data_IF_382364388427
#
_entry.id   IF_382364388427
#
_cell.length_a   1.000
_cell.length_b   1.000
_cell.length_c   1.000
_cell.angle_alpha   90.00
_cell.angle_beta   90.00
_cell.angle_gamma   90.00
#
_symmetry.space_group_name_H-M   'P 1'
#
loop_
_entity.id
_entity.type
_entity.pdbx_description
1 polymer ?
#
# COMPACT_ATOMS: atom_id res chain seq x y z
N UNK A 1 -0.24 -2.56 -31.08
CA UNK A 1 -1.34 -0.87 -29.96
C UNK A 1 -2.45 -2.09 -29.97
N UNK A 2 -2.95 -1.68 -28.48
CA UNK A 2 -3.77 -2.51 -27.83
C UNK A 2 -4.79 -1.25 -27.87
N UNK A 3 -6.34 -1.58 -28.45
CA UNK A 3 -7.25 -0.75 -28.60
C UNK A 3 -7.78 -0.47 -27.41
N UNK A 4 -8.32 0.48 -26.67
CA UNK A 4 -8.54 1.02 -25.73
C UNK A 4 -10.25 0.86 -25.26
N UNK A 5 -10.99 -0.14 -24.93
CA UNK A 5 -12.12 0.33 -24.20
C UNK A 5 -12.58 1.25 -23.25
N UNK A 6 -13.58 1.53 -23.21
CA UNK A 6 -14.50 2.57 -22.21
C UNK A 6 -15.50 1.89 -21.34
N UNK A 7 -15.83 2.50 -20.29
CA UNK A 7 -15.56 3.59 -19.51
C UNK A 7 -14.20 3.20 -18.64
N UNK A 8 -13.20 4.37 -18.88
CA UNK A 8 -11.50 4.00 -19.07
C UNK A 8 -11.17 4.87 -17.33
N UNK A 9 -10.65 4.07 -16.55
CA UNK A 9 -10.09 3.81 -15.47
C UNK A 9 -8.45 4.04 -15.61
N UNK A 10 -7.65 5.38 -15.33
CA UNK A 10 -6.57 5.71 -15.78
C UNK A 10 -6.01 6.27 -14.20
N UNK A 11 -5.30 5.49 -13.50
CA UNK A 11 -4.34 5.99 -12.96
C UNK A 11 -3.44 6.68 -12.98
N UNK A 12 -2.62 7.69 -12.48
CA UNK A 12 -1.38 8.60 -12.21
C UNK A 12 -1.44 9.78 -11.38
N UNK A 13 -0.06 9.87 -11.47
CA UNK A 13 0.19 10.97 -10.83
C UNK A 13 0.18 12.36 -11.35
N UNK A 14 0.12 13.03 -10.46
CA UNK A 14 0.65 14.67 -10.38
C UNK A 14 2.25 14.88 -11.11
N UNK A 15 3.26 14.54 -10.71
CA UNK A 15 4.18 14.61 -11.47
C UNK A 15 4.67 13.44 -13.04
N UNK A 16 3.69 12.32 -12.76
CA UNK A 16 3.49 11.60 -14.24
C UNK A 16 2.88 12.85 -15.29
N UNK A 17 1.91 13.81 -14.47
CA UNK A 17 0.88 14.38 -15.52
C UNK A 17 1.81 15.95 -15.89
N UNK A 18 3.32 16.15 -14.73
CA UNK A 18 4.28 17.06 -15.16
C UNK A 18 5.17 16.73 -15.97
N UNK A 19 5.52 15.13 -15.91
CA UNK A 19 7.07 15.30 -16.41
C UNK A 19 8.09 14.89 -15.39
N UNK A 20 7.52 14.91 -14.05
CA UNK A 20 8.86 15.00 -13.20
C UNK A 20 8.85 13.77 -12.63
N UNK A 21 8.04 12.76 -12.89
CA UNK A 21 8.22 11.59 -12.43
C UNK A 21 9.28 11.03 -13.31
N UNK A 22 10.82 10.40 -12.64
CA UNK A 22 11.50 10.23 -13.32
C UNK A 22 12.46 8.48 -12.38
N UNK A 23 12.60 7.55 -13.02
CA UNK A 23 13.44 6.64 -12.21
C UNK A 23 14.74 6.73 -13.30
N UNK A 24 15.83 5.78 -12.96
CA UNK A 24 16.79 5.47 -13.75
C UNK A 24 17.04 5.84 -15.25
N UNK A 25 16.25 4.80 -15.42
CA UNK A 25 16.29 4.16 -17.14
C UNK A 25 14.85 5.03 -17.68
N UNK A 26 13.81 5.59 -17.69
CA UNK A 26 12.96 5.86 -17.70
C UNK A 26 11.95 7.68 -17.24
N UNK A 27 11.66 7.94 -18.18
CA UNK A 27 10.52 9.29 -18.03
C UNK A 27 9.47 9.15 -17.98
N UNK A 28 8.49 9.10 -17.04
CA UNK A 28 7.15 9.18 -16.94
C UNK A 28 6.25 10.29 -17.61
N UNK A 29 5.90 10.35 -18.24
CA UNK A 29 5.00 11.52 -19.20
C UNK A 29 3.79 11.21 -19.42
N UNK A 30 2.75 10.95 -18.97
CA UNK A 30 1.44 10.62 -19.13
C UNK A 30 0.41 11.52 -19.76
N UNK A 31 0.63 13.11 -19.75
CA UNK A 31 -0.01 13.81 -20.29
C UNK A 31 -0.36 13.88 -21.97
N UNK A 32 0.51 13.22 -23.01
CA UNK A 32 -0.12 12.79 -23.89
C UNK A 32 -1.06 11.71 -23.99
N UNK A 33 -0.69 10.92 -23.29
CA UNK A 33 -1.52 9.93 -23.06
C UNK A 33 -2.94 9.85 -23.16
N UNK A 34 -2.92 10.62 -21.42
CA UNK A 34 -4.32 11.15 -21.30
C UNK A 34 -4.77 11.94 -22.14
N UNK A 35 -4.43 12.94 -23.26
CA UNK A 35 -4.96 13.74 -23.67
C UNK A 35 -5.23 12.76 -25.16
N UNK A 36 -4.50 11.75 -25.36
CA UNK A 36 -4.84 10.99 -26.72
C UNK A 36 -5.85 10.27 -26.40
N UNK A 37 -5.92 9.49 -25.20
CA UNK A 37 -7.43 8.65 -24.22
C UNK A 37 -8.57 9.33 -24.31
N UNK A 38 -8.54 10.78 -23.98
CA UNK A 38 -9.45 11.82 -23.95
C UNK A 38 -10.14 11.77 -25.13
N UNK A 39 -9.72 11.92 -25.79
CA UNK A 39 -9.93 12.63 -27.52
C UNK A 39 -10.38 11.03 -27.88
N UNK A 40 -9.94 9.46 -27.87
CA UNK A 40 -10.48 8.76 -28.49
C UNK A 40 -11.95 8.17 -27.79
N UNK A 41 -11.79 8.42 -26.38
CA UNK A 41 -13.32 8.70 -25.73
C UNK A 41 -14.69 9.06 -26.46
N UNK A 42 -15.47 8.10 -26.56
CA UNK A 42 -16.94 8.18 -26.70
C UNK A 42 -17.35 9.48 -26.34
N UNK A 43 -18.45 10.25 -27.27
CA UNK A 43 -19.47 11.38 -26.05
C UNK A 43 -19.90 10.67 -25.01
N UNK A 44 -20.17 11.76 -23.77
CA UNK A 44 -21.00 11.15 -22.62
C UNK A 44 -20.28 9.41 -22.09
N UNK A 45 -19.40 9.00 -22.92
CA UNK A 45 -18.72 7.66 -22.10
C UNK A 45 -17.82 8.10 -20.79
N UNK A 46 -17.88 7.74 -19.83
CA UNK A 46 -16.91 8.09 -18.64
C UNK A 46 -15.41 8.04 -18.84
N UNK A 47 -14.57 9.12 -18.27
CA UNK A 47 -13.33 9.05 -18.28
C UNK A 47 -12.81 9.05 -16.58
N UNK A 48 -12.55 8.12 -16.07
CA UNK A 48 -12.25 8.32 -14.97
C UNK A 48 -10.84 8.69 -14.53
N UNK A 49 -10.36 9.57 -13.66
CA UNK A 49 -8.69 9.58 -13.61
C UNK A 49 -8.49 9.83 -12.25
N UNK A 50 -7.59 8.39 -11.84
CA UNK A 50 -7.17 8.94 -10.16
C UNK A 50 -5.66 8.95 -10.33
N UNK A 51 -6.36 10.07 -9.30
CA UNK A 51 -4.57 10.71 -8.69
C UNK A 51 -4.41 10.81 -7.42
N UNK A 52 -3.20 11.03 -7.06
CA UNK A 52 -2.62 11.53 -6.18
C UNK A 52 -3.38 13.48 -5.61
N UNK A 53 -3.75 13.72 -6.36
CA UNK A 53 -4.53 15.06 -5.73
C UNK A 53 -5.80 15.07 -6.31
N UNK A 54 -6.81 15.93 -5.86
CA UNK A 54 -7.71 16.49 -6.58
C UNK A 54 -8.03 17.42 -7.28
N UNK A 55 -6.97 18.32 -7.50
CA UNK A 55 -6.89 19.24 -8.93
C UNK A 55 -5.82 19.07 -9.29
N UNK A 56 -5.87 18.30 -10.11
CA UNK A 56 -4.95 17.57 -11.25
C UNK A 56 -4.16 18.73 -12.32
N UNK A 57 -3.04 18.80 -12.71
CA UNK A 57 -2.48 19.93 -13.86
C UNK A 57 -1.95 18.98 -15.16
N UNK A 58 -2.16 19.49 -16.07
CA UNK A 58 -1.73 18.93 -17.34
C UNK A 58 -0.54 20.36 -17.96
N UNK A 59 0.48 20.73 -17.58
CA UNK A 59 0.91 22.02 -18.09
C UNK A 59 0.90 22.25 -19.31
N UNK A 60 1.10 21.56 -20.09
CA UNK A 60 1.32 21.63 -21.39
C UNK A 60 -0.09 21.75 -22.16
N UNK A 61 -1.25 21.27 -21.24
CA UNK A 61 -2.64 21.06 -22.22
C UNK A 61 -3.35 22.00 -21.65
N UNK A 62 -3.56 22.32 -20.18
CA UNK A 62 -4.20 23.44 -19.21
C UNK A 62 -3.60 24.43 -19.14
N UNK A 63 -3.65 25.62 -20.24
CA UNK A 63 -3.05 26.64 -20.00
C UNK A 63 -3.29 27.83 -20.07
N UNK A 64 -4.95 27.93 -20.11
CA UNK A 64 -6.13 28.79 -19.15
C UNK A 64 -6.05 29.29 -18.25
N UNK A 65 -5.47 30.33 -17.50
CA UNK A 65 -5.98 30.93 -16.40
C UNK A 65 -7.50 30.59 -15.75
N UNK A 66 -7.79 30.03 -15.09
CA UNK A 66 -9.15 29.94 -14.51
C UNK A 66 -10.13 28.53 -14.93
N UNK A 67 -9.59 27.97 -15.66
CA UNK A 67 -10.21 26.74 -16.07
C UNK A 67 -9.76 25.44 -15.11
N UNK A 68 -10.59 24.76 -14.52
CA UNK A 68 -10.29 23.14 -13.85
C UNK A 68 -9.89 22.12 -15.39
N UNK A 69 -8.86 21.39 -14.24
CA UNK A 69 -8.40 20.14 -15.52
C UNK A 69 -10.15 19.45 -15.87
N UNK A 70 -11.14 19.42 -15.21
CA UNK A 70 -12.02 18.85 -14.90
C UNK A 70 -13.01 19.55 -15.56
N UNK A 71 -12.99 21.04 -15.42
CA UNK A 71 -13.59 21.93 -16.97
C UNK A 71 -13.19 21.57 -18.47
N UNK A 72 -12.02 21.84 -18.51
CA UNK A 72 -11.29 21.08 -20.14
C UNK A 72 -11.27 20.26 -20.47
N UNK A 73 -11.43 18.86 -19.85
CA UNK A 73 -11.41 17.35 -19.82
C UNK A 73 -12.63 17.35 -20.21
N UNK A 74 -13.41 17.40 -19.39
CA UNK A 74 -14.96 16.43 -19.11
C UNK A 74 -14.91 15.70 -18.59
N UNK A 75 -13.60 15.65 -17.44
CA UNK A 75 -13.52 13.65 -16.86
C UNK A 75 -13.82 13.99 -15.24
N UNK A 76 -13.75 12.37 -14.99
CA UNK A 76 -13.64 12.59 -13.79
C UNK A 76 -12.40 12.20 -12.82
N UNK A 77 -12.60 13.48 -11.82
CA UNK A 77 -11.16 13.38 -11.37
C UNK A 77 -11.40 12.69 -9.54
N UNK A 78 -10.67 11.68 -9.32
CA UNK A 78 -10.56 11.38 -7.81
C UNK A 78 -9.54 10.93 -7.55
N UNK A 79 -9.25 11.64 -6.46
CA UNK A 79 -8.20 11.14 -5.43
C UNK A 79 -8.01 9.93 -4.93
N UNK A 80 -6.93 8.99 -5.07
CA UNK A 80 -6.43 7.88 -4.53
C UNK A 80 -6.71 7.93 -3.08
N UNK A 81 -6.45 8.56 -2.40
CA UNK A 81 -6.34 9.06 -0.64
C UNK A 81 -7.54 8.77 -0.21
N UNK A 82 -8.98 9.44 -0.97
CA UNK A 82 -9.90 9.77 -0.76
C UNK A 82 -10.64 8.27 -0.94
N UNK A 83 -10.44 7.98 -2.06
CA UNK A 83 -10.70 6.25 -2.18
C UNK A 83 -10.24 5.21 -1.26
N UNK A 84 -8.87 5.24 -0.99
CA UNK A 84 -8.47 4.73 0.37
C UNK A 84 -9.35 4.73 1.47
N UNK A 85 -9.25 6.39 1.77
CA UNK A 85 -9.48 6.28 2.95
C UNK A 85 -11.29 5.55 3.16
N UNK A 86 -12.13 5.93 2.12
CA UNK A 86 -13.58 5.13 2.46
C UNK A 86 -13.32 3.83 2.30
N UNK A 87 -12.57 3.00 1.37
CA UNK A 87 -12.36 1.63 1.55
C UNK A 87 -12.36 1.48 2.70
N UNK A 88 -11.20 1.68 3.51
CA UNK A 88 -10.91 1.17 4.80
C UNK A 88 -12.26 1.49 5.70
N UNK A 89 -12.98 2.82 5.67
CA UNK A 89 -14.00 2.67 6.88
C UNK A 89 -15.18 2.32 6.50
N UNK A 90 -15.11 1.56 5.22
CA UNK A 90 -16.92 1.02 4.72
C UNK A 90 -16.69 -0.57 4.49
N UNK A 91 -14.97 -1.37 4.51
CA UNK A 91 -15.25 -2.13 4.17
C UNK A 91 -14.20 -3.08 5.40
N UNK A 92 -13.54 -2.63 5.78
CA UNK A 92 -12.65 -3.19 7.26
C UNK A 92 -13.06 -2.57 8.57
N UNK A 93 -13.40 -3.55 9.53
CA UNK A 93 -13.28 -3.33 10.90
C UNK A 93 -12.04 -3.14 11.51
N UNK A 94 -11.56 -2.36 11.15
CA UNK A 94 -10.18 -2.34 11.99
C UNK A 94 -10.13 -1.07 13.24
N UNK A 95 -9.66 -2.09 14.40
CA UNK A 95 -9.20 -0.72 15.37
C UNK A 95 -8.12 0.46 15.84
N UNK A 96 -7.23 0.15 14.25
CA UNK A 96 -6.42 1.32 14.21
C UNK A 96 -7.13 2.83 13.33
N UNK A 97 -6.55 3.74 13.93
CA UNK A 97 -7.29 5.00 13.37
C UNK A 97 -6.43 5.14 12.46
N UNK A 98 -7.19 5.82 11.34
CA UNK A 98 -6.87 6.62 9.89
C UNK A 98 -6.02 7.44 9.86
N UNK A 99 -5.69 8.57 11.36
CA UNK A 99 -5.06 9.16 11.76
C UNK A 99 -3.29 8.76 12.19
N UNK A 100 -3.43 7.31 12.38
CA UNK A 100 -2.07 6.94 12.53
C UNK A 100 -1.47 6.41 11.73
N UNK A 101 -2.47 5.75 10.61
CA UNK A 101 -1.80 5.06 9.29
C UNK A 101 -3.16 4.93 8.47
N UNK A 102 -2.61 5.38 6.99
CA UNK A 102 -3.90 4.51 6.24
C UNK A 102 -3.09 3.29 5.30
N UNK A 103 -2.33 2.48 5.70
CA UNK A 103 -1.59 1.61 5.21
C UNK A 103 -2.83 0.40 5.23
N UNK A 104 -3.39 0.08 4.20
CA UNK A 104 -4.47 -1.30 3.87
C UNK A 104 -3.96 -2.51 4.39
N UNK A 105 -2.89 -2.98 4.79
CA UNK A 105 -2.07 -3.93 5.21
C UNK A 105 -2.32 -4.40 6.81
N UNK A 106 -1.69 -3.11 7.57
CA UNK A 106 -2.02 -3.19 8.41
C UNK A 106 -3.04 -3.12 8.94
N UNK A 107 -4.53 -2.26 8.40
CA UNK A 107 -5.83 -2.67 8.19
C UNK A 107 -6.42 -3.44 8.50
N UNK A 108 -5.47 -4.01 7.10
CA UNK A 108 -6.07 -5.68 7.05
C UNK A 108 -6.21 -6.69 8.30
N UNK A 109 -4.83 -6.66 9.00
CA UNK A 109 -3.98 -7.65 10.50
C UNK A 109 -5.21 -7.23 11.26
N UNK A 110 -5.41 -6.02 11.58
CA UNK A 110 -6.06 -5.25 12.74
C UNK A 110 -7.65 -5.70 12.56
N UNK A 111 -8.37 -5.64 11.44
CA UNK A 111 -9.48 -6.23 11.05
C UNK A 111 -9.33 -7.91 11.34
N UNK A 112 -8.88 -8.42 10.84
CA UNK A 112 -8.83 -9.89 11.30
C UNK A 112 -8.42 -10.29 12.49
N UNK A 113 -7.23 -9.47 13.26
CA UNK A 113 -6.95 -9.75 15.01
C UNK A 113 -8.31 -9.61 15.90
N UNK A 114 -9.23 -8.35 15.59
CA UNK A 114 -10.62 -7.93 15.96
C UNK A 114 -11.51 -8.88 16.05
N UNK A 115 -11.20 -9.69 14.99
CA UNK A 115 -12.65 -10.27 14.71
C UNK A 115 -12.48 -11.76 15.77
N UNK A 116 -11.11 -12.21 15.79
CA UNK A 116 -10.82 -12.81 17.02
C UNK A 116 -10.77 -12.37 18.10
N UNK A 117 -10.81 -11.26 18.69
CA UNK A 117 -11.06 -11.01 20.01
C UNK A 117 -9.56 -10.30 20.67
N UNK A 118 -8.56 -10.62 20.05
CA UNK A 118 -7.13 -9.46 20.12
C UNK A 118 -7.26 -7.99 20.10
N UNK A 119 -6.18 -7.44 21.16
CA UNK A 119 -5.61 -5.82 20.63
C UNK A 119 -5.45 -6.16 19.54
N UNK A 120 -5.71 -4.94 18.84
CA UNK A 120 -5.69 -4.67 17.30
C UNK A 120 -5.87 -3.07 16.91
N UNK A 121 -5.37 -2.15 17.99
CA UNK A 121 -5.39 -1.35 18.19
C UNK A 121 -4.09 0.18 18.16
N UNK A 122 -3.07 -0.83 18.34
CA UNK A 122 -1.79 -0.03 17.32
C UNK A 122 -0.88 -0.72 16.57
N UNK A 123 0.00 -0.51 16.03
CA UNK A 123 0.60 -1.23 14.85
C UNK A 123 1.63 -2.51 15.90
N UNK A 124 2.62 -2.01 16.78
CA UNK A 124 3.07 -2.79 17.32
C UNK A 124 1.98 -4.46 17.89
N UNK A 125 0.83 -4.11 18.13
CA UNK A 125 0.02 -5.08 19.00
C UNK A 125 -0.16 -5.84 17.31
N UNK A 126 -0.40 -5.52 16.43
CA UNK A 126 -0.54 -6.05 15.26
C UNK A 126 0.46 -7.46 14.88
N UNK A 127 1.98 -7.06 15.39
CA UNK A 127 3.09 -7.91 15.23
C UNK A 127 3.71 -8.16 16.63
N UNK A 128 2.81 -8.78 17.59
CA UNK A 128 3.03 -9.51 19.00
C UNK A 128 2.61 -11.05 18.37
N UNK A 129 3.81 -11.27 17.97
CA UNK A 129 3.95 -13.01 17.46
C UNK A 129 3.76 -14.21 18.63
N UNK A 130 3.63 -13.04 20.01
CA UNK A 130 3.46 -14.62 21.36
C UNK A 130 1.49 -14.05 21.29
N UNK A 131 1.07 -13.14 20.42
CA UNK A 131 -0.45 -13.62 20.92
C UNK A 131 -1.03 -13.49 19.78
N UNK A 132 -0.55 -13.32 18.41
CA UNK A 132 -1.28 -13.27 17.28
C UNK A 132 -1.87 -14.66 16.99
N UNK A 133 -3.14 -14.57 15.92
CA UNK A 133 -3.47 -15.93 15.39
C UNK A 133 -2.60 -16.84 14.61
N UNK A 134 -2.91 -17.98 14.21
CA UNK A 134 -1.71 -18.67 13.26
C UNK A 134 -2.05 -18.16 11.97
N UNK A 135 -3.25 -17.70 11.30
CA UNK A 135 -3.94 -17.53 10.05
C UNK A 135 -3.70 -15.92 10.19
N UNK A 136 -3.33 -15.56 11.37
CA UNK A 136 -3.00 -13.80 10.69
C UNK A 136 -2.03 -13.83 9.67
N UNK A 137 -2.05 -12.83 8.64
CA UNK A 137 -1.72 -12.20 8.00
C UNK A 137 -0.13 -11.82 8.12
N UNK A 138 -0.50 -10.97 9.14
CA UNK A 138 1.17 -10.98 9.85
C UNK A 138 2.27 -11.69 9.95
N UNK A 139 2.34 -12.62 9.81
CA UNK A 139 2.99 -14.00 9.37
C UNK A 139 4.11 -13.83 7.69
N UNK A 140 2.76 -13.53 7.23
CA UNK A 140 3.31 -13.23 5.96
C UNK A 140 4.81 -13.01 5.48
N UNK A 141 4.87 -11.52 6.22
CA UNK A 141 6.49 -11.15 5.95
C UNK A 141 7.58 -11.55 6.31
N UNK A 142 7.50 -12.71 7.38
CA UNK A 142 8.27 -13.47 7.86
C UNK A 142 8.66 -14.45 6.83
N UNK A 143 7.97 -15.11 6.75
CA UNK A 143 8.19 -16.12 5.21
C UNK A 143 9.02 -15.24 4.04
N UNK A 144 8.22 -14.50 3.61
CA UNK A 144 9.17 -13.68 2.74
C UNK A 144 10.21 -13.38 3.13
N UNK A 145 10.80 -12.76 3.77
CA UNK A 145 12.24 -12.51 4.67
C UNK A 145 13.35 -14.02 4.49
N UNK A 146 12.50 -14.85 5.14
CA UNK A 146 13.02 -16.54 5.00
C UNK A 146 13.57 -16.82 3.60
N UNK A 147 12.06 -16.45 2.39
CA UNK A 147 12.69 -17.51 1.47
C UNK A 147 13.46 -16.54 0.50
N UNK A 148 13.25 -15.20 0.37
CA UNK A 148 13.83 -14.37 -0.53
C UNK A 148 15.76 -13.63 0.01
N UNK A 149 16.05 -14.26 1.08
CA UNK A 149 16.99 -13.61 2.14
C UNK A 149 18.40 -14.55 2.43
N UNK A 150 17.82 -15.89 2.59
CA UNK A 150 18.90 -17.21 2.66
C UNK A 150 20.22 -16.87 2.35
N UNK A 151 20.79 -16.09 0.96
CA UNK A 151 21.93 -15.68 0.57
C UNK A 151 22.80 -14.83 1.05
N UNK A 152 22.17 -13.84 2.23
CA UNK A 152 23.01 -12.80 2.67
C UNK A 152 23.25 -12.98 3.94
N UNK A 153 24.55 -12.68 4.52
CA UNK A 153 24.87 -12.45 6.67
C UNK A 153 23.89 -12.25 7.10
N UNK A 154 24.21 -12.91 8.06
CA UNK A 154 22.97 -12.62 9.42
C UNK A 154 23.34 -11.13 10.18
N UNK A 155 24.11 -10.46 10.38
CA UNK A 155 24.38 -8.97 10.43
C UNK A 155 23.50 -7.98 10.58
N UNK A 156 23.13 -7.92 9.22
CA UNK A 156 22.65 -6.67 8.31
C UNK A 156 20.86 -7.06 8.77
N UNK A 157 20.40 -7.79 8.80
CA UNK A 157 18.94 -8.22 9.11
C UNK A 157 18.26 -7.10 9.68
N UNK A 158 18.24 -6.74 11.02
CA UNK A 158 18.08 -5.91 12.10
C UNK A 158 17.59 -4.65 11.10
N UNK A 159 18.46 -3.89 10.53
CA UNK A 159 18.11 -2.67 9.94
C UNK A 159 17.79 -2.57 8.60
N UNK A 160 18.17 -3.88 7.66
CA UNK A 160 16.68 -4.20 6.25
C UNK A 160 15.27 -4.88 6.77
N UNK A 161 15.31 -5.06 7.64
CA UNK A 161 13.49 -4.83 8.11
C UNK A 161 13.02 -3.93 9.08
N UNK A 162 14.54 -2.79 9.19
CA UNK A 162 13.78 -1.73 10.01
C UNK A 162 13.84 -0.61 8.22
N UNK A 163 14.64 -0.91 7.31
CA UNK A 163 14.42 -0.07 5.91
C UNK A 163 13.35 -0.31 5.34
N UNK A 164 12.77 -1.75 5.08
CA UNK A 164 11.80 -2.19 4.34
C UNK A 164 10.18 -1.66 5.42
N UNK A 165 10.63 -1.51 6.56
CA UNK A 165 9.18 -1.03 6.98
C UNK A 165 9.21 0.43 7.22
N UNK A 166 10.38 1.00 7.00
CA UNK A 166 10.27 2.64 6.65
C UNK A 166 9.50 3.10 6.11
N UNK A 167 9.26 2.09 5.00
CA UNK A 167 8.27 2.54 3.50
C UNK A 167 6.80 2.35 4.18
N UNK A 168 6.86 1.17 4.97
CA UNK A 168 5.39 1.09 5.32
C UNK A 168 4.42 1.94 6.86
N UNK A 169 5.50 1.95 7.11
CA UNK A 169 5.19 3.02 8.67
C UNK A 169 5.68 4.19 8.46
N UNK A 170 4.31 4.98 7.75
CA UNK A 170 4.35 6.40 7.27
C UNK A 170 5.00 7.42 8.58
N UNK A 171 4.57 7.21 9.96
CA UNK A 171 4.91 7.73 11.37
C UNK A 171 4.78 6.69 11.88
N UNK A 172 5.87 5.80 13.13
CA UNK A 172 5.26 5.29 13.90
C UNK A 172 6.85 4.46 14.65
N UNK A 173 6.32 3.09 15.37
CA UNK A 173 7.47 2.51 16.09
C UNK A 173 8.36 1.32 15.21
N UNK A 174 8.39 1.75 14.15
CA UNK A 174 9.38 0.88 13.08
C UNK A 174 10.48 -0.30 13.87
N UNK A 175 10.47 0.45 14.57
CA UNK A 175 12.08 -0.35 15.76
C UNK A 175 11.43 -1.20 16.53
N UNK A 176 9.90 -0.99 17.20
CA UNK A 176 9.66 -2.02 17.70
C UNK A 176 9.20 -3.18 16.76
N UNK A 177 8.49 -2.93 15.88
CA UNK A 177 7.95 -3.99 14.71
C UNK A 177 8.92 -4.87 14.17
N UNK A 178 10.61 -4.05 13.75
CA UNK A 178 11.49 -4.58 13.53
C UNK A 178 12.07 -5.77 14.28
N UNK A 179 12.10 -5.66 15.84
CA UNK A 179 12.62 -5.95 16.86
C UNK A 179 11.25 -7.40 16.93
N UNK A 180 10.28 -7.21 16.97
CA UNK A 180 9.26 -8.44 17.08
C UNK A 180 9.47 -9.08 16.08
N UNK A 181 9.87 -8.76 14.78
CA UNK A 181 9.97 -9.54 13.28
C UNK A 181 11.44 -10.46 13.85
N UNK A 182 12.38 -9.57 14.45
CA UNK A 182 13.68 -10.82 13.88
C UNK A 182 13.41 -11.12 15.60
N UNK A 183 12.97 -11.16 16.43
CA UNK A 183 13.07 -11.93 18.06
C UNK A 183 12.58 -13.34 17.47
N UNK A 184 11.47 -12.90 16.42
CA UNK A 184 10.64 -14.52 16.06
C UNK A 184 11.21 -15.20 15.30
N UNK A 185 12.08 -14.56 13.78
CA UNK A 185 12.58 -15.15 12.91
C UNK A 185 14.19 -15.81 13.90
N UNK A 186 14.94 -14.99 14.53
CA UNK A 186 15.85 -15.64 15.39
C UNK A 186 15.81 -16.92 16.57
N UNK A 187 14.43 -16.83 17.10
CA UNK A 187 13.91 -17.63 17.45
C UNK A 187 14.03 -19.71 16.90
N UNK A 188 13.47 -19.24 16.17
CA UNK A 188 12.93 -20.57 15.14
C UNK A 188 13.82 -20.59 14.21
N UNK A 189 14.94 -20.42 14.19
CA UNK A 189 16.36 -20.18 13.38
C UNK A 189 16.26 -19.91 11.68
N UNK A 190 15.59 -18.65 11.75
CA UNK A 190 15.09 -18.47 10.51
C UNK A 190 15.01 -19.33 9.48
N UNK A 191 13.90 -20.34 10.32
CA UNK A 191 13.50 -21.67 9.24
C UNK A 191 12.10 -21.58 9.00
N UNK A 192 11.46 -21.83 7.90
CA UNK A 192 10.05 -22.00 7.45
C UNK A 192 9.36 -22.85 9.23
N UNK A 193 9.69 -24.30 8.67
CA UNK A 193 9.29 -25.52 9.37
C UNK A 193 9.34 -24.84 10.64
N UNK A 194 10.51 -24.19 11.20
CA UNK A 194 10.52 -23.76 12.70
C UNK A 194 9.17 -22.55 12.89
N UNK A 195 9.54 -21.77 12.00
CA UNK A 195 7.80 -21.07 12.27
C UNK A 195 6.58 -21.27 11.91
N UNK A 196 6.04 -22.75 11.06
CA UNK A 196 5.06 -23.39 11.38
C UNK A 196 4.75 -24.09 12.32
N UNK A 197 5.66 -25.02 13.41
CA UNK A 197 5.69 -25.79 14.14
C UNK A 197 4.82 -24.34 15.43
N UNK A 198 5.83 -23.26 15.20
CA UNK A 198 5.36 -22.14 16.89
C UNK A 198 4.11 -22.06 16.51
N UNK A 199 3.82 -21.35 15.17
CA UNK A 199 1.90 -21.04 14.88
C UNK A 199 1.45 -22.14 15.26
N UNK A 200 1.48 -23.21 14.86
CA UNK A 200 0.42 -24.10 14.93
C UNK A 200 0.16 -24.58 16.79
N UNK A 201 1.37 -24.84 16.89
CA UNK A 201 1.24 -24.69 18.26
C UNK A 201 0.67 -23.85 19.31
N UNK A 202 1.10 -22.52 19.13
CA UNK A 202 0.61 -21.12 19.71
C UNK A 202 -1.35 -21.18 19.34
N UNK A 203 -1.48 -21.86 17.97
CA UNK A 203 -3.18 -21.95 17.97
C UNK A 203 -3.70 -22.52 19.13
N UNK A 204 -3.00 -23.79 19.56
CA UNK A 204 -3.78 -24.61 20.35
C UNK A 204 -3.87 -23.89 22.16
N UNK A 205 -2.83 -22.91 22.09
CA UNK A 205 -2.67 -22.25 23.62
C UNK A 205 -4.04 -20.45 23.86
N UNK A 206 -4.19 -20.37 22.33
CA UNK A 206 -4.85 -19.08 21.93
C UNK A 206 -6.86 -19.84 22.18
#
# INVERSE_FOLDING_TARGET
MTEAEFPLIHYVSQEMLTGQLRDKESVYDDQDVVRRLLRKRPEGVPYVLVTDTSTPRMPRHTQKPGKSFIDEFECTVTEYKGLLKRYLQHNLDSDLSLSSTQNLYFHQISSHHKQRGLEAGSIPDLFDYTQIPADSPAWDPLYYIIREDVDQVLEDYSERIREALRSWTEHGPTQKIANSMLDMLEREDFEEEGLDDYRYRHQENI
#
